data_IF_490326714900
#
_entry.id   IF_490326714900
#
_cell.length_a   1.000
_cell.length_b   1.000
_cell.length_c   1.000
_cell.angle_alpha   90.00
_cell.angle_beta   90.00
_cell.angle_gamma   90.00
#
_symmetry.space_group_name_H-M   'P 1'
#
loop_
_entity.id
_entity.type
_entity.pdbx_description
1 polymer ?
#
# COMPACT_ATOMS: atom_id res chain seq x y z
N UNK A 1 19.13 -3.53 32.45
CA UNK A 1 17.73 -3.18 33.22
C UNK A 1 16.97 -4.42 33.00
N UNK A 2 16.17 -4.58 34.26
CA UNK A 2 15.41 -5.65 33.73
C UNK A 2 13.78 -5.40 33.36
N UNK A 3 13.56 -5.12 32.03
CA UNK A 3 12.32 -4.66 31.39
C UNK A 3 11.12 -5.47 31.76
N UNK A 4 10.08 -5.30 32.48
CA UNK A 4 9.12 -5.92 32.52
C UNK A 4 7.98 -5.75 31.60
N UNK A 5 7.56 -6.33 31.36
CA UNK A 5 6.31 -6.61 30.39
C UNK A 5 4.97 -6.42 30.92
N UNK A 6 4.19 -5.68 31.88
CA UNK A 6 2.62 -5.90 32.30
C UNK A 6 1.96 -6.68 31.78
N UNK A 7 1.58 -6.75 30.43
CA UNK A 7 0.54 -7.27 30.01
C UNK A 7 1.50 -7.82 28.78
N UNK A 8 1.33 -9.58 28.39
CA UNK A 8 2.18 -9.96 27.08
C UNK A 8 1.62 -10.13 26.38
N UNK A 9 1.89 -9.85 24.99
CA UNK A 9 0.38 -10.51 23.96
C UNK A 9 0.89 -11.09 23.22
N UNK A 10 0.54 -12.53 23.38
CA UNK A 10 0.49 -14.00 22.68
C UNK A 10 0.31 -13.56 21.33
N UNK A 11 0.53 -12.24 20.18
CA UNK A 11 0.07 -12.81 19.13
C UNK A 11 1.42 -12.79 18.38
N UNK A 12 1.40 -13.37 17.03
CA UNK A 12 2.50 -13.33 16.57
C UNK A 12 3.12 -12.09 15.31
N UNK A 13 4.48 -12.00 16.22
CA UNK A 13 4.79 -10.77 15.26
C UNK A 13 4.69 -10.34 13.80
N UNK A 14 4.93 -12.04 13.00
CA UNK A 14 4.68 -12.36 11.40
C UNK A 14 3.16 -11.72 10.96
N UNK A 15 2.40 -12.12 11.84
CA UNK A 15 0.59 -11.46 11.88
C UNK A 15 0.45 -10.20 11.91
N UNK A 16 1.44 -9.26 12.25
CA UNK A 16 0.94 -8.04 12.77
C UNK A 16 0.87 -7.23 11.76
N UNK A 17 0.25 -6.52 11.43
CA UNK A 17 0.36 -5.17 10.20
C UNK A 17 1.40 -4.22 10.52
N UNK A 18 2.71 -3.94 9.42
CA UNK A 18 3.39 -3.20 9.54
C UNK A 18 3.30 -1.48 9.12
N UNK A 19 3.70 -0.65 10.58
CA UNK A 19 3.12 0.23 10.84
C UNK A 19 4.65 0.98 9.96
N UNK A 20 4.70 2.51 10.25
CA UNK A 20 5.71 3.09 10.44
C UNK A 20 6.49 2.65 12.08
N UNK A 21 8.42 2.61 11.95
CA UNK A 21 8.67 2.54 13.42
C UNK A 21 8.34 0.58 13.66
N UNK A 22 7.75 0.35 13.27
CA UNK A 22 7.27 -0.93 13.94
C UNK A 22 6.02 -1.88 13.40
N UNK A 23 5.21 -2.67 13.79
CA UNK A 23 4.17 -3.10 13.48
C UNK A 23 2.57 -3.06 14.09
N UNK A 24 1.64 -2.74 14.08
CA UNK A 24 -0.31 -2.87 14.82
C UNK A 24 -0.06 -4.08 14.78
N UNK A 25 -0.73 -4.09 15.89
CA UNK A 25 -1.15 -5.36 16.83
C UNK A 25 -2.74 -5.39 16.67
N UNK A 26 -3.19 -6.05 15.37
CA UNK A 26 -4.94 -5.62 15.93
C UNK A 26 -5.88 -5.82 17.35
N UNK A 27 -4.95 -7.26 17.64
CA UNK A 27 -5.37 -7.98 18.92
C UNK A 27 -5.84 -7.40 20.03
N UNK A 28 -4.55 -6.47 20.46
CA UNK A 28 -4.40 -5.19 21.50
C UNK A 28 -4.60 -3.78 20.73
N UNK A 29 -4.70 -3.72 19.92
CA UNK A 29 -4.89 -2.17 19.22
C UNK A 29 -3.99 -1.61 19.30
N UNK A 30 -2.49 -1.77 19.74
CA UNK A 30 -1.51 -1.10 19.90
C UNK A 30 -0.51 -0.74 18.95
N UNK A 31 0.57 0.29 18.51
CA UNK A 31 1.65 -0.07 18.11
C UNK A 31 2.49 -0.65 18.54
N UNK A 32 3.08 -1.67 18.55
CA UNK A 32 4.41 -2.54 18.45
C UNK A 32 5.82 -2.30 18.57
N UNK A 33 6.97 -1.74 18.62
CA UNK A 33 8.04 -1.27 17.98
C UNK A 33 8.95 -2.68 18.06
N UNK A 34 9.52 -2.72 17.10
CA UNK A 34 10.78 -3.74 17.59
C UNK A 34 11.79 -3.18 18.31
N UNK A 35 12.21 -3.23 19.32
CA UNK A 35 13.83 -3.12 20.11
C UNK A 35 14.12 -4.64 20.35
N UNK A 36 14.44 -5.78 19.52
CA UNK A 36 15.31 -6.83 19.72
C UNK A 36 16.87 -6.39 19.02
N UNK A 37 17.09 -4.82 18.46
CA UNK A 37 18.51 -4.79 18.25
C UNK A 37 18.71 -3.45 19.00
N UNK A 38 18.20 -2.83 20.03
CA UNK A 38 18.37 -1.89 20.59
C UNK A 38 19.03 -2.21 21.83
N UNK A 39 19.85 -1.48 22.24
CA UNK A 39 20.72 -1.76 23.90
C UNK A 39 19.73 -1.07 24.94
N UNK A 40 20.09 -1.48 26.36
CA UNK A 40 19.22 -1.04 27.50
C UNK A 40 19.01 0.09 27.92
N UNK A 41 20.56 0.69 27.60
CA UNK A 41 20.28 2.39 27.12
C UNK A 41 19.60 2.76 26.32
N UNK A 42 19.23 2.60 25.31
CA UNK A 42 18.51 3.20 24.11
C UNK A 42 17.21 3.13 24.44
N UNK A 43 16.69 1.50 25.03
CA UNK A 43 15.60 1.11 25.38
C UNK A 43 14.96 2.27 26.59
N UNK A 44 15.72 2.42 27.13
CA UNK A 44 15.63 3.68 28.35
C UNK A 44 15.08 4.63 27.73
N UNK A 45 16.27 5.20 26.81
CA UNK A 45 15.98 6.17 26.37
C UNK A 45 14.71 6.78 25.92
N UNK A 46 14.64 5.94 24.69
CA UNK A 46 12.74 6.00 23.92
C UNK A 46 11.52 5.73 25.18
N UNK A 47 11.67 5.29 25.97
CA UNK A 47 11.02 5.23 26.79
C UNK A 47 10.52 6.29 28.29
N UNK A 48 12.13 7.23 28.33
CA UNK A 48 11.68 8.18 28.49
C UNK A 48 11.25 9.45 27.56
N UNK A 49 11.25 9.48 26.32
CA UNK A 49 11.36 10.35 25.08
C UNK A 49 9.51 10.00 25.03
N UNK A 50 9.04 8.95 25.47
CA UNK A 50 7.61 8.80 25.08
C UNK A 50 6.50 9.06 26.21
N UNK A 51 6.06 9.77 25.93
CA UNK A 51 4.64 10.39 26.51
C UNK A 51 3.55 9.56 26.69
N UNK A 52 3.75 8.19 26.23
CA UNK A 52 2.41 7.50 26.30
C UNK A 52 3.21 5.89 26.74
N UNK A 53 2.29 4.69 27.17
CA UNK A 53 2.42 3.74 27.39
C UNK A 53 3.16 2.69 25.73
N UNK A 54 4.30 2.84 26.04
CA UNK A 54 5.33 2.13 24.81
C UNK A 54 4.95 0.44 24.86
N UNK A 55 4.44 -0.06 24.10
CA UNK A 55 4.67 -1.52 23.76
C UNK A 55 6.12 -1.75 23.02
N UNK A 56 6.35 -2.71 23.08
CA UNK A 56 7.60 -3.16 22.02
C UNK A 56 7.90 -4.41 22.10
N UNK A 57 8.19 -5.17 20.87
CA UNK A 57 9.14 -6.58 21.19
C UNK A 57 10.68 -6.57 21.77
N UNK A 58 10.72 -7.62 22.69
CA UNK A 58 12.34 -7.51 23.24
C UNK A 58 12.52 -8.44 23.13
N UNK A 59 14.28 -8.26 22.61
CA UNK A 59 14.61 -9.81 22.11
C UNK A 59 14.82 -10.26 24.02
N UNK A 60 14.81 -11.32 23.99
CA UNK A 60 14.92 -12.30 25.28
C UNK A 60 16.18 -12.82 25.21
N UNK A 61 17.18 -11.76 25.91
CA UNK A 61 18.44 -11.73 26.34
C UNK A 61 19.30 -13.31 26.27
N UNK A 62 19.88 -13.65 24.86
CA UNK A 62 20.64 -14.55 24.97
C UNK A 62 21.60 -13.58 24.39
N UNK A 63 23.01 -12.77 24.70
CA UNK A 63 24.25 -12.27 24.01
C UNK A 63 24.43 -11.79 22.62
N UNK A 64 24.40 -10.35 23.19
CA UNK A 64 25.11 -9.42 21.62
C UNK A 64 26.62 -10.19 21.27
N UNK A 65 27.35 -10.69 20.64
CA UNK A 65 28.57 -10.55 20.73
C UNK A 65 28.92 -9.57 19.32
N UNK A 66 29.11 -8.01 20.07
CA UNK A 66 30.22 -7.23 19.47
C UNK A 66 31.48 -7.56 18.70
N UNK A 67 31.73 -7.48 17.49
CA UNK A 67 33.16 -7.52 16.50
C UNK A 67 32.97 -6.33 15.96
N UNK A 68 33.31 -5.47 16.99
CA UNK A 68 34.26 -4.39 15.89
C UNK A 68 35.87 -5.28 15.87
N UNK A 69 36.38 -5.08 15.23
CA UNK A 69 38.08 -4.95 14.66
C UNK A 69 38.04 -4.68 13.42
N UNK A 70 38.77 -3.48 13.32
CA UNK A 70 39.23 -3.03 11.79
C UNK A 70 40.77 -4.07 11.49
N UNK A 71 40.47 -4.44 10.08
CA UNK A 71 41.77 -4.74 9.33
C UNK A 71 42.10 -3.62 8.56
N UNK A 72 43.22 -3.13 9.20
CA UNK A 72 44.09 -2.32 8.41
C UNK A 72 44.21 -3.34 6.71
N UNK A 73 44.36 -2.82 6.01
CA UNK A 73 44.45 -3.26 4.34
C UNK A 73 46.30 -3.06 4.49
N UNK A 74 47.31 -4.18 4.45
CA UNK A 74 48.35 -3.72 4.45
C UNK A 74 48.56 -3.93 2.91
N UNK A 75 48.84 -3.86 1.93
CA UNK A 75 49.28 -3.78 0.78
C UNK A 75 50.85 -4.39 0.68
N UNK A 76 50.76 -5.78 0.59
CA UNK A 76 52.05 -6.40 0.14
C UNK A 76 52.01 -7.50 -0.93
N UNK A 77 51.72 -6.98 -2.31
CA UNK A 77 52.06 -8.10 -3.73
C UNK A 77 52.76 -9.23 -2.90
N UNK A 78 52.54 -10.46 -3.69
CA UNK A 78 53.53 -11.61 -4.22
C UNK A 78 52.30 -12.77 -4.31
N UNK A 79 52.41 -13.08 -5.44
CA UNK A 79 52.40 -14.33 -6.56
C UNK A 79 51.35 -15.33 -6.24
N UNK A 80 50.34 -15.41 -7.52
CA UNK A 80 49.86 -16.61 -7.94
C UNK A 80 50.50 -17.86 -7.87
N UNK A 81 49.61 -18.87 -7.07
CA UNK A 81 49.63 -20.23 -7.33
C UNK A 81 47.86 -20.78 -7.00
N UNK A 82 47.10 -21.76 -8.37
CA UNK A 82 46.32 -22.03 -8.51
C UNK A 82 45.59 -22.61 -7.34
N UNK A 83 44.72 -22.26 -6.00
CA UNK A 83 43.41 -22.80 -5.41
C UNK A 83 42.40 -22.52 -6.60
N UNK A 84 41.56 -23.79 -6.50
CA UNK A 84 40.12 -23.11 -7.62
C UNK A 84 39.24 -23.68 -6.09
N UNK A 85 39.62 -22.45 -5.69
CA UNK A 85 38.05 -22.33 -4.32
C UNK A 85 36.56 -22.21 -5.51
N UNK A 86 36.44 -23.40 -5.75
CA UNK A 86 35.10 -23.40 -5.96
C UNK A 86 33.99 -22.23 -4.62
N UNK A 87 33.96 -21.07 -4.90
CA UNK A 87 32.96 -20.34 -4.54
C UNK A 87 31.77 -21.33 -4.87
N UNK A 88 30.62 -21.66 -3.59
CA UNK A 88 29.70 -22.05 -3.91
C UNK A 88 28.88 -20.90 -4.63
N UNK A 89 28.45 -20.71 -5.92
CA UNK A 89 27.22 -20.10 -6.49
C UNK A 89 26.38 -20.28 -5.71
N UNK A 90 26.12 -18.89 -4.54
CA UNK A 90 24.41 -18.94 -4.27
C UNK A 90 23.62 -19.28 -5.67
N UNK A 91 23.44 -20.25 -5.92
CA UNK A 91 22.03 -20.66 -6.54
C UNK A 91 21.05 -19.89 -5.84
N UNK A 92 20.82 -18.95 -6.53
CA UNK A 92 19.19 -18.43 -6.69
C UNK A 92 18.19 -18.88 -5.86
N UNK A 93 18.30 -19.14 -4.70
CA UNK A 93 17.13 -20.15 -4.07
C UNK A 93 15.93 -19.80 -4.85
N UNK A 94 15.82 -20.82 -5.52
CA UNK A 94 14.49 -21.03 -6.02
C UNK A 94 13.13 -20.25 -5.43
N UNK A 95 13.11 -18.85 -5.98
CA UNK A 95 11.81 -18.30 -4.83
C UNK A 95 10.34 -19.11 -5.96
N UNK A 96 10.15 -19.75 -4.98
CA UNK A 96 8.62 -20.67 -4.98
C UNK A 96 7.82 -19.32 -5.55
N UNK A 97 7.28 -19.12 -6.63
CA UNK A 97 6.65 -18.13 -6.97
C UNK A 97 5.59 -18.41 -6.03
N UNK A 98 5.25 -17.64 -5.28
CA UNK A 98 4.21 -17.69 -3.99
C UNK A 98 2.64 -17.40 -5.03
N UNK A 99 2.26 -17.31 -6.55
CA UNK A 99 2.02 -16.94 -7.51
C UNK A 99 0.99 -16.06 -7.06
N UNK A 100 1.97 -15.20 -6.37
CA UNK A 100 1.19 -13.14 -6.89
C UNK A 100 2.40 -12.47 -7.30
N UNK A 101 1.77 -11.57 -7.96
CA UNK A 101 2.38 -10.57 -8.48
C UNK A 101 2.57 -9.15 -7.59
N UNK A 102 3.48 -8.39 -7.56
CA UNK A 102 3.96 -7.36 -6.65
C UNK A 102 3.54 -5.97 -7.71
N UNK A 103 2.92 -5.25 -7.37
CA UNK A 103 2.91 -3.50 -7.97
C UNK A 103 3.16 -2.52 -6.66
N UNK A 104 4.37 -2.05 -7.14
CA UNK A 104 4.34 -0.99 -6.31
C UNK A 104 5.03 0.65 -6.59
N UNK A 105 4.84 1.08 -6.23
CA UNK A 105 5.27 2.07 -6.36
C UNK A 105 5.77 3.44 -5.81
N UNK A 106 6.04 4.81 -6.39
CA UNK A 106 6.47 6.10 -5.35
C UNK A 106 5.01 7.19 -6.30
N UNK A 107 4.30 7.97 -5.82
CA UNK A 107 3.52 8.74 -6.07
C UNK A 107 4.08 10.36 -5.83
N UNK A 108 4.49 10.99 -6.97
CA UNK A 108 4.73 12.48 -7.19
C UNK A 108 3.83 13.42 -7.93
N UNK A 109 3.91 14.40 -7.61
CA UNK A 109 3.31 15.69 -7.79
C UNK A 109 4.37 16.42 -9.22
N UNK A 110 3.41 16.08 -10.07
CA UNK A 110 3.67 16.60 -11.74
C UNK A 110 4.88 18.07 -11.43
N UNK A 111 4.61 19.07 -10.77
CA UNK A 111 4.54 20.29 -10.78
C UNK A 111 5.99 20.57 -9.58
N UNK A 112 6.29 19.98 -8.65
CA UNK A 112 7.16 19.90 -8.01
C UNK A 112 8.19 18.98 -7.56
N UNK A 113 7.56 17.70 -7.78
CA UNK A 113 8.60 16.05 -7.85
C UNK A 113 8.22 16.07 -6.33
N UNK A 114 7.06 16.62 -5.63
CA UNK A 114 6.54 16.62 -4.48
C UNK A 114 5.95 15.33 -4.21
N UNK A 115 6.13 14.55 -2.76
CA UNK A 115 6.21 12.94 -2.79
C UNK A 115 4.13 12.80 -2.03
N UNK A 116 3.65 12.18 -2.72
CA UNK A 116 1.91 12.28 -2.44
C UNK A 116 1.62 10.95 -1.43
N UNK A 117 1.37 11.77 -0.15
CA UNK A 117 1.48 10.76 1.22
C UNK A 117 -0.44 10.65 1.19
N UNK A 118 -0.66 9.50 1.66
CA UNK A 118 -2.27 9.38 2.13
C UNK A 118 -3.08 8.86 1.06
N UNK A 119 -2.63 8.56 0.09
CA UNK A 119 -3.75 8.46 -1.14
C UNK A 119 -4.08 6.84 -1.43
N UNK A 120 -5.29 6.78 -0.86
CA UNK A 120 -6.14 5.32 -1.43
C UNK A 120 -5.65 4.31 -2.66
N UNK A 121 -4.36 3.70 -3.05
CA UNK A 121 -4.57 2.74 -4.02
C UNK A 121 -5.24 1.76 -4.01
N UNK A 122 -6.02 1.30 -4.80
CA UNK A 122 -6.93 0.20 -5.18
C UNK A 122 -6.41 -0.08 -6.28
N UNK A 123 -5.92 -1.87 -6.61
CA UNK A 123 -6.67 -2.59 -7.77
C UNK A 123 -7.63 -3.25 -7.64
N UNK A 124 -8.23 -2.73 -8.71
CA UNK A 124 -9.36 -3.23 -8.98
C UNK A 124 -10.15 -4.49 -9.79
N UNK A 125 -11.00 -5.77 -9.42
CA UNK A 125 -11.36 -6.94 -9.67
C UNK A 125 -12.87 -6.64 -10.34
N UNK A 126 -13.41 -7.43 -10.94
CA UNK A 126 -14.92 -7.57 -10.77
C UNK A 126 -15.43 -8.27 -9.59
N UNK A 127 -14.59 -9.43 -8.91
CA UNK A 127 -14.65 -9.99 -8.30
C UNK A 127 -14.38 -9.54 -6.78
N UNK A 128 -13.29 -9.06 -6.59
CA UNK A 128 -12.51 -8.40 -5.18
C UNK A 128 -11.95 -6.78 -5.66
N UNK A 129 -11.38 -5.87 -4.70
CA UNK A 129 -10.42 -5.29 -4.85
C UNK A 129 -9.59 -5.98 -3.94
N UNK A 130 -8.30 -5.13 -3.89
CA UNK A 130 -7.46 -5.22 -3.18
C UNK A 130 -6.81 -3.36 -2.50
N UNK A 131 -7.16 -3.22 -1.79
CA UNK A 131 -6.75 -1.64 -0.74
C UNK A 131 -4.96 -1.41 -0.34
N UNK A 132 -4.15 -0.58 -0.99
CA UNK A 132 -3.01 0.01 -0.22
C UNK A 132 -3.14 1.59 -0.21
N UNK A 133 -2.59 2.05 0.92
CA UNK A 133 -2.38 3.46 1.18
C UNK A 133 -0.71 3.82 1.06
N UNK A 134 -0.82 5.23 0.23
CA UNK A 134 0.77 5.38 0.33
C UNK A 134 1.17 6.05 1.53
N UNK A 135 2.73 5.42 2.07
CA UNK A 135 3.38 5.84 2.82
C UNK A 135 3.43 7.60 3.14
N UNK A 136 4.34 7.96 4.13
CA UNK A 136 5.22 9.30 4.45
C UNK A 136 6.16 9.48 3.35
N UNK A 137 6.43 8.54 2.57
CA UNK A 137 7.51 8.96 1.15
C UNK A 137 6.71 8.59 0.15
N UNK A 138 5.63 8.68 0.29
CA UNK A 138 4.81 8.46 -1.30
C UNK A 138 4.57 6.89 -1.51
N UNK A 139 5.22 5.89 -0.96
CA UNK A 139 5.68 4.93 -1.63
C UNK A 139 4.26 3.69 -1.38
N UNK A 140 4.15 2.89 -2.51
CA UNK A 140 2.99 1.94 -1.79
C UNK A 140 3.37 0.78 -2.22
N UNK A 141 3.24 -0.69 -2.13
CA UNK A 141 2.92 -1.81 -2.20
C UNK A 141 1.33 -2.37 -2.10
N UNK A 142 1.52 -3.25 -3.12
CA UNK A 142 0.02 -3.91 -3.27
C UNK A 142 0.56 -5.21 -3.89
N UNK A 143 0.49 -6.45 -3.33
CA UNK A 143 0.56 -7.95 -3.39
C UNK A 143 -0.97 -8.78 -4.26
N UNK A 144 -1.11 -9.05 -5.22
CA UNK A 144 -1.97 -9.29 -5.76
C UNK A 144 -1.42 -11.06 -6.09
N UNK A 145 -2.61 -11.91 -6.03
CA UNK A 145 -2.75 -12.95 -6.18
C UNK A 145 -2.85 -13.14 -7.91
N UNK A 146 -2.01 -14.16 -8.86
CA UNK A 146 -2.25 -14.24 -9.85
C UNK A 146 -2.99 -14.76 -10.86
N UNK A 147 -3.41 -15.65 -9.64
CA UNK A 147 -5.22 -16.14 -10.69
C UNK A 147 -6.42 -15.34 -10.65
N UNK A 148 -5.67 -14.12 -10.03
CA UNK A 148 -6.65 -12.46 -10.58
C UNK A 148 -6.51 -11.78 -11.56
N UNK A 149 -5.43 -11.95 -12.20
CA UNK A 149 -4.44 -10.68 -13.08
C UNK A 149 -5.06 -11.59 -14.43
N UNK A 150 -5.88 -10.27 -15.01
CA UNK A 150 -6.61 -10.30 -16.07
C UNK A 150 -5.07 -10.07 -17.34
N UNK A 151 -5.39 -9.80 -18.84
CA UNK A 151 -4.46 -8.95 -19.39
C UNK A 151 -4.02 -8.29 -19.55
N UNK A 152 -5.24 -6.92 -18.99
CA UNK A 152 -5.08 -5.72 -18.56
C UNK A 152 -5.90 -5.79 -17.44
N UNK A 153 -5.36 -5.08 -16.23
CA UNK A 153 -5.65 -4.85 -14.84
C UNK A 153 -6.02 -3.15 -14.57
N UNK A 154 -6.38 -3.01 -13.53
CA UNK A 154 -6.75 -1.20 -13.46
C UNK A 154 -6.13 -1.21 -11.82
N UNK A 155 -5.47 -0.45 -11.70
CA UNK A 155 -4.97 0.68 -10.74
C UNK A 155 -5.52 1.65 -10.64
N UNK A 156 -6.39 2.46 -9.35
CA UNK A 156 -7.47 3.40 -9.50
C UNK A 156 -6.45 4.18 -8.14
N UNK A 157 -6.17 5.11 -8.45
CA UNK A 157 -5.18 5.74 -6.88
C UNK A 157 -6.86 7.35 -6.80
N UNK A 158 -6.86 7.49 -5.12
CA UNK A 158 -7.69 8.08 -4.93
C UNK A 158 -7.38 8.59 -4.23
N UNK A 159 -7.61 10.42 -4.21
CA UNK A 159 -7.46 11.55 -3.49
C UNK A 159 -8.40 12.07 -2.48
N UNK A 160 -9.32 11.13 -2.14
CA UNK A 160 -10.56 11.63 -1.45
C UNK A 160 -10.12 12.19 0.09
N UNK A 161 -9.60 11.12 0.51
CA UNK A 161 -8.12 11.41 1.78
C UNK A 161 -7.86 12.44 1.90
N UNK A 162 -7.32 12.97 1.00
CA UNK A 162 -6.36 14.45 0.92
C UNK A 162 -7.07 15.44 0.75
N UNK A 163 -7.78 15.36 -0.25
CA UNK A 163 -9.08 16.22 -0.40
C UNK A 163 -9.96 16.44 0.73
N UNK A 164 -10.26 15.54 1.23
CA UNK A 164 -11.55 15.78 2.57
C UNK A 164 -10.40 16.71 3.60
N UNK A 165 -9.26 16.26 3.69
CA UNK A 165 -8.41 16.97 4.89
C UNK A 165 -8.37 18.70 4.47
N UNK A 166 -8.23 18.81 3.13
CA UNK A 166 -8.09 19.67 2.39
C UNK A 166 -8.97 20.99 2.59
N UNK A 167 -10.43 20.07 2.55
CA UNK A 167 -11.45 21.21 2.65
C UNK A 167 -12.10 20.99 4.12
N UNK A 168 -11.56 20.28 5.32
CA UNK A 168 -11.72 20.15 6.68
C UNK A 168 -10.80 21.89 7.00
N UNK A 169 -9.56 21.70 6.58
CA UNK A 169 -8.57 23.09 7.33
C UNK A 169 -9.51 24.21 6.60
N UNK A 170 -9.55 24.19 5.31
CA UNK A 170 -10.36 25.68 4.62
C UNK A 170 -11.61 25.61 5.71
N UNK A 171 -12.16 25.23 5.58
CA UNK A 171 -13.39 25.47 6.70
C UNK A 171 -13.03 25.98 7.89
N UNK A 172 -12.29 24.99 8.45
CA UNK A 172 -11.76 25.79 9.99
C UNK A 172 -10.83 27.29 9.59
N UNK A 173 -11.05 27.94 8.84
CA UNK A 173 -10.11 28.83 8.54
C UNK A 173 -11.12 29.76 8.34
N UNK A 174 -12.47 29.53 8.32
CA UNK A 174 -13.33 30.25 7.45
C UNK A 174 -13.61 30.96 6.19
N UNK A 175 -12.79 29.98 5.19
CA UNK A 175 -12.84 29.70 3.81
C UNK A 175 -14.28 29.36 3.06
N UNK A 176 -15.23 29.24 2.96
CA UNK A 176 -16.37 28.70 2.65
C UNK A 176 -16.73 28.75 1.55
N UNK A 177 -16.03 29.03 0.56
CA UNK A 177 -15.73 28.78 -0.72
C UNK A 177 -15.83 27.32 -1.12
N UNK A 178 -16.95 26.61 -2.12
CA UNK A 178 -16.98 25.39 -2.51
C UNK A 178 -15.87 25.41 -3.98
N UNK A 179 -14.44 25.07 -3.20
CA UNK A 179 -13.54 25.28 -4.60
C UNK A 179 -13.95 23.81 -4.69
N UNK A 180 -13.55 23.24 -5.88
CA UNK A 180 -13.68 21.71 -6.62
C UNK A 180 -11.82 21.63 -5.22
N UNK A 181 -12.10 19.95 -5.32
CA UNK A 181 -11.06 19.32 -4.80
C UNK A 181 -9.93 19.15 -5.69
N UNK A 182 -8.70 19.82 -5.36
CA UNK A 182 -7.91 19.97 -5.65
C UNK A 182 -6.75 18.64 -6.69
N UNK A 183 -6.87 17.74 -6.09
CA UNK A 183 -6.33 16.28 -6.72
C UNK A 183 -7.63 15.40 -7.29
N UNK A 184 -7.53 15.50 -8.37
CA UNK A 184 -9.31 14.06 -9.06
C UNK A 184 -8.18 12.84 -9.03
N UNK A 185 -8.99 11.98 -8.87
CA UNK A 185 -8.49 10.94 -9.06
C UNK A 185 -8.47 10.09 -10.20
N UNK A 186 -7.24 9.25 -9.95
CA UNK A 186 -6.21 8.92 -11.25
C UNK A 186 -6.49 7.40 -11.07
N UNK A 187 -6.57 6.84 -12.70
CA UNK A 187 -6.37 5.44 -13.46
C UNK A 187 -5.18 5.14 -13.85
N UNK A 188 -4.44 3.94 -13.47
CA UNK A 188 -3.53 3.51 -14.46
C UNK A 188 -4.05 2.04 -14.83
N UNK A 189 -3.85 1.79 -16.17
CA UNK A 189 -4.00 0.55 -16.76
C UNK A 189 -2.52 -0.01 -16.75
N UNK A 190 -2.32 -1.51 -16.82
CA UNK A 190 -1.00 -2.56 -16.65
C UNK A 190 -1.41 -3.70 -17.59
N UNK A 191 -0.57 -4.60 -18.36
CA UNK A 191 -0.54 -5.49 -18.57
C UNK A 191 0.03 -6.70 -16.97
N UNK A 192 -0.56 -7.75 -18.05
CA UNK A 192 -0.63 -9.22 -17.00
C UNK A 192 1.54 -9.28 -17.33
N UNK A 193 2.39 -8.96 -18.16
CA UNK A 193 3.18 -9.28 -18.59
C UNK A 193 4.12 -7.90 -17.84
N UNK A 194 3.69 -6.99 -17.69
CA UNK A 194 3.94 -5.56 -17.22
C UNK A 194 4.80 -5.97 -16.08
N UNK A 195 6.12 -5.22 -15.59
CA UNK A 195 6.84 -5.55 -14.45
C UNK A 195 6.27 -3.68 -13.62
N UNK A 196 5.58 -3.63 -12.87
CA UNK A 196 5.73 -2.48 -11.94
C UNK A 196 5.75 -2.55 -10.90
N UNK A 197 7.48 -2.64 -10.72
CA UNK A 197 7.90 -2.54 -9.17
C UNK A 197 8.95 -1.13 -9.11
N UNK A 198 8.65 -0.87 -7.92
CA UNK A 198 9.48 0.79 -7.81
C UNK A 198 9.01 1.86 -9.03
N UNK A 199 8.05 1.40 -9.76
CA UNK A 199 7.54 2.97 -10.42
C UNK A 199 7.29 4.24 -10.22
N UNK A 200 7.45 5.00 -10.56
CA UNK A 200 7.45 6.68 -10.62
C UNK A 200 6.21 6.81 -11.50
N UNK A 201 5.00 7.56 -10.15
CA UNK A 201 3.73 7.58 -11.01
C UNK A 201 3.31 9.41 -10.59
N UNK A 202 3.59 10.49 -11.87
CA UNK A 202 3.54 11.34 -11.64
C UNK A 202 1.72 12.45 -11.69
N UNK A 203 1.41 12.60 -10.89
CA UNK A 203 0.34 13.17 -10.94
C UNK A 203 0.04 14.35 -11.12
N UNK A 204 -1.21 14.91 -11.32
CA UNK A 204 -1.40 16.72 -11.54
C UNK A 204 -2.36 17.29 -10.24
N UNK A 205 -2.43 18.61 -10.07
CA UNK A 205 -3.03 19.15 -8.91
C UNK A 205 -4.27 20.38 -9.78
N UNK A 206 -4.45 19.82 -11.06
CA UNK A 206 -5.81 20.53 -11.69
C UNK A 206 -6.88 19.82 -12.21
N UNK A 207 -8.05 20.28 -11.55
CA UNK A 207 -8.91 19.54 -12.49
C UNK A 207 -9.06 19.82 -13.85
N UNK A 208 -9.42 18.43 -14.05
CA UNK A 208 -9.86 18.48 -16.04
C UNK A 208 -11.16 17.93 -15.76
N UNK A 209 -12.32 19.54 -16.41
CA UNK A 209 -13.37 18.59 -16.73
C UNK A 209 -13.95 18.32 -17.99
N UNK A 210 -14.03 16.66 -17.96
CA UNK A 210 -15.00 15.96 -18.67
C UNK A 210 -16.43 16.35 -19.23
N UNK A 211 -16.50 17.27 -20.48
CA UNK A 211 -17.87 17.45 -20.76
C UNK A 211 -18.42 16.46 -21.93
N UNK A 212 -19.05 15.60 -21.04
CA UNK A 212 -19.64 14.66 -21.71
C UNK A 212 -21.50 14.98 -21.84
N UNK A 213 -21.35 14.29 -23.27
CA UNK A 213 -22.63 14.83 -23.73
C UNK A 213 -23.77 13.59 -23.54
N UNK A 214 -25.32 13.55 -23.51
CA UNK A 214 -26.03 12.90 -23.28
C UNK A 214 -26.01 11.80 -24.46
N UNK A 215 -25.22 10.91 -24.39
CA UNK A 215 -25.29 9.27 -24.78
C UNK A 215 -25.90 8.43 -24.04
N UNK A 216 -26.81 7.52 -24.15
CA UNK A 216 -27.31 6.22 -23.71
C UNK A 216 -26.26 5.43 -23.56
N UNK A 217 -25.73 5.34 -22.34
CA UNK A 217 -24.59 4.57 -21.69
C UNK A 217 -25.37 3.18 -21.41
N UNK A 218 -24.30 1.98 -21.36
CA UNK A 218 -24.49 0.77 -21.09
C UNK A 218 -23.85 0.40 -19.62
N UNK A 219 -24.72 0.92 -18.82
CA UNK A 219 -24.57 0.14 -17.59
C UNK A 219 -24.78 -0.84 -17.05
N UNK A 220 -23.76 -1.44 -16.10
CA UNK A 220 -23.38 -2.85 -15.40
C UNK A 220 -23.09 -2.80 -14.12
N UNK A 221 -24.06 -3.39 -13.53
CA UNK A 221 -24.12 -3.53 -11.97
C UNK A 221 -23.78 -4.99 -11.49
N UNK A 222 -22.83 -5.24 -10.65
CA UNK A 222 -22.06 -6.57 -10.04
C UNK A 222 -22.19 -5.64 -8.72
N UNK A 223 -22.49 -6.84 -7.93
CA UNK A 223 -22.21 -7.36 -6.41
C UNK A 223 -21.57 -9.10 -6.16
N UNK A 224 -20.21 -8.46 -5.35
CA UNK A 224 -19.22 -9.57 -5.29
C UNK A 224 -19.06 -10.29 -6.28
N UNK A 225 -18.43 -9.86 -7.42
CA UNK A 225 -18.62 -10.92 -8.99
C UNK A 225 -20.01 -10.92 -9.90
N UNK A 226 -21.11 -10.68 -9.25
CA UNK A 226 -21.89 -11.22 -9.48
C UNK A 226 -23.14 -10.52 -10.42
N UNK A 227 -23.65 -10.16 -11.71
CA UNK A 227 -24.67 -9.96 -12.21
C UNK A 227 -25.88 -9.08 -11.28
N UNK A 228 -25.92 -7.67 -11.11
CA UNK A 228 -27.27 -7.40 -10.47
C UNK A 228 -27.79 -6.50 -11.23
N UNK A 229 -29.40 -5.95 -10.83
CA UNK A 229 -30.02 -5.40 -11.22
C UNK A 229 -29.52 -3.92 -10.77
N UNK A 230 -30.06 -2.40 -11.71
CA UNK A 230 -29.76 -1.45 -10.12
C UNK A 230 -30.52 -1.26 -9.44
N UNK A 231 -31.84 -1.51 -9.17
CA UNK A 231 -32.57 -1.41 -7.85
C UNK A 231 -32.07 -2.66 -7.23
N UNK A 232 -31.73 -3.68 -7.16
CA UNK A 232 -31.06 -4.16 -6.11
C UNK A 232 -29.63 -3.75 -5.99
N UNK A 233 -29.07 -3.56 -6.50
CA UNK A 233 -27.64 -2.36 -6.52
C UNK A 233 -27.54 -1.38 -5.13
N UNK A 234 -28.77 -0.77 -5.68
CA UNK A 234 -29.34 0.40 -4.90
C UNK A 234 -29.90 0.43 -3.60
N UNK A 235 -30.25 -0.49 -3.44
CA UNK A 235 -30.57 -1.38 -2.41
C UNK A 235 -29.96 -2.21 -1.80
N UNK A 236 -28.92 -2.43 -2.06
CA UNK A 236 -27.84 -2.98 -1.40
C UNK A 236 -27.17 -1.85 -0.64
N UNK A 237 -26.78 -1.08 -1.51
CA UNK A 237 -26.00 0.31 -1.13
C UNK A 237 -26.05 0.70 -0.13
N UNK A 238 -27.91 1.29 0.09
CA UNK A 238 -28.37 1.61 1.05
C UNK A 238 -28.70 0.82 2.33
N UNK A 239 -28.72 -0.20 2.12
CA UNK A 239 -28.94 -0.65 3.30
C UNK A 239 -27.48 -1.11 4.54
N UNK A 240 -26.36 -1.23 3.50
CA UNK A 240 -25.32 -1.28 3.96
C UNK A 240 -24.27 -0.24 3.40
N UNK A 241 -24.55 0.77 4.32
CA UNK A 241 -23.25 2.04 4.03
C UNK A 241 -22.19 1.74 4.24
N UNK A 242 -21.10 0.70 4.92
CA UNK A 242 -19.95 0.22 5.12
C UNK A 242 -19.66 0.02 3.86
N UNK A 243 -20.48 -0.57 3.22
CA UNK A 243 -19.88 -1.24 1.52
C UNK A 243 -19.16 -0.78 0.52
N UNK A 244 -18.05 -1.05 0.44
CA UNK A 244 -17.20 -0.58 -1.04
C UNK A 244 -17.55 -0.44 -1.97
N UNK A 245 -17.83 0.92 -2.91
CA UNK A 245 -18.53 0.89 -3.94
C UNK A 245 -17.68 1.44 -4.98
N UNK A 246 -17.58 1.05 -6.11
CA UNK A 246 -16.67 1.94 -7.50
C UNK A 246 -17.53 2.22 -8.46
N UNK A 247 -17.00 3.33 -9.09
CA UNK A 247 -17.36 3.89 -10.56
C UNK A 247 -16.58 3.75 -11.62
N UNK A 248 -16.65 2.89 -12.65
CA UNK A 248 -15.81 2.87 -13.31
C UNK A 248 -16.66 3.69 -15.06
N UNK A 249 -16.05 4.30 -15.60
CA UNK A 249 -16.57 4.91 -17.15
C UNK A 249 -15.81 4.09 -18.54
N UNK A 250 -16.19 4.14 -19.00
CA UNK A 250 -15.32 3.97 -20.95
C UNK A 250 -13.84 3.00 -20.85
N UNK A 251 -13.07 3.10 -20.75
CA UNK A 251 -11.81 1.99 -21.02
C UNK A 251 -11.48 1.70 -19.38
N UNK A 252 -11.86 2.02 -18.19
CA UNK A 252 -11.59 1.36 -17.16
C UNK A 252 -12.65 0.67 -17.00
N UNK A 253 -13.97 0.93 -17.09
CA UNK A 253 -14.92 -0.09 -17.05
C UNK A 253 -14.57 -1.60 -18.06
N UNK A 254 -14.53 -1.38 -19.03
CA UNK A 254 -13.71 -2.42 -20.38
C UNK A 254 -12.68 -3.37 -19.78
N UNK A 255 -11.74 -2.24 -19.06
CA UNK A 255 -10.21 -3.21 -18.28
C UNK A 255 -11.05 -4.33 -17.11
N UNK A 256 -11.73 -3.60 -16.45
CA UNK A 256 -12.24 -4.53 -15.14
C UNK A 256 -13.31 -5.65 -15.52
N UNK A 257 -14.29 -5.21 -16.73
CA UNK A 257 -15.01 -6.38 -16.82
C UNK A 257 -14.29 -7.69 -18.28
N UNK A 258 -13.38 -6.97 -18.54
CA UNK A 258 -12.73 -7.68 -19.82
C UNK A 258 -13.69 -7.49 -21.33
N UNK A 259 -14.83 -6.43 -21.19
CA UNK A 259 -15.74 -6.56 -22.57
C UNK A 259 -15.76 -5.25 -22.86
N UNK A 260 -15.67 -4.99 -24.44
CA UNK A 260 -15.57 -3.63 -25.11
C UNK A 260 -17.00 -3.31 -25.59
N UNK A 261 -18.24 -3.81 -25.14
CA UNK A 261 -19.42 -3.37 -24.48
C UNK A 261 -20.30 -2.84 -23.77
N UNK A 262 -18.92 -2.37 -22.80
CA UNK A 262 -19.10 -1.62 -21.25
C UNK A 262 -19.04 -0.22 -21.39
N UNK A 263 -19.96 0.50 -21.48
CA UNK A 263 -19.48 2.03 -20.77
C UNK A 263 -19.64 2.47 -19.44
N UNK A 264 -20.08 1.92 -18.53
CA UNK A 264 -20.27 2.60 -17.37
C UNK A 264 -20.65 0.50 -16.31
N UNK A 265 -19.61 0.89 -15.27
CA UNK A 265 -19.56 -0.17 -14.66
C UNK A 265 -19.56 0.23 -12.70
N UNK A 266 -20.80 -0.37 -11.99
CA UNK A 266 -21.06 -0.38 -10.69
C UNK A 266 -20.64 -1.29 -9.99
N UNK A 267 -19.55 -1.26 -9.14
CA UNK A 267 -19.01 -2.94 -8.16
C UNK A 267 -19.47 -2.12 -6.81
N UNK A 268 -19.93 -3.56 -6.37
CA UNK A 268 -20.52 -3.10 -4.82
C UNK A 268 -19.23 -4.36 -3.89
N UNK A 269 -19.13 -4.35 -3.35
CA UNK A 269 -18.13 -5.33 -2.07
C UNK A 269 -18.78 -5.48 -0.92
N UNK A 270 -18.90 -6.81 -0.54
CA UNK A 270 -19.32 -6.24 1.03
C UNK A 270 -18.02 -6.20 1.72
N UNK A 271 -18.27 -5.99 3.31
CA UNK A 271 -16.89 -6.75 3.96
C UNK A 271 -16.62 -8.00 3.81
#
# INVERSE_FOLDING_TARGET
>A
MKFKIDKPCDENWGNMQNISEGKYCEKCSKKVLDLTQKSDEEIEEIMRKSEDQLCGRISSSASKIALSTALVLNLTFLNAQDVSVSLPLLSESQIQNDGNVIVSGELLLKEYKELICEVDIYWIHKDKYIKAVSDNYGKFMITIPSQYINDQNLLYFSFNRINKEIQYRNKKKGDTRLMPPPYPDEYFIFSKNDEIKNRQFFFNNYLTIRTGGLLRRKIHYYFNGNAVTEDEFDLLRKINPEYSYFYLQDEFARTVLGNENVDSLYLLFSK
#
